data_IF_039501904794
#
_entry.id   IF_039501904794
#
_cell.length_a   1.000
_cell.length_b   1.000
_cell.length_c   1.000
_cell.angle_alpha   90.00
_cell.angle_beta   90.00
_cell.angle_gamma   90.00
#
_symmetry.space_group_name_H-M   'P 1'
#
loop_
_entity.id
_entity.type
_entity.pdbx_description
1 polymer ?
#
# COMPACT_ATOMS: atom_id res chain seq x y z
N UNK A 1 11.66 21.16 27.67
CA UNK A 1 10.61 21.40 26.49
C UNK A 1 10.07 22.51 26.77
N UNK A 2 9.50 23.78 25.54
CA UNK A 2 8.76 25.04 26.00
C UNK A 2 7.24 24.83 25.72
N UNK A 3 6.25 24.74 26.45
CA UNK A 3 5.12 25.02 26.09
C UNK A 3 4.48 26.23 25.93
N UNK A 4 4.05 26.16 24.49
CA UNK A 4 3.25 27.28 23.96
C UNK A 4 1.81 27.33 24.58
N UNK A 5 1.45 28.49 25.90
CA UNK A 5 0.33 28.23 26.15
C UNK A 5 -0.94 28.26 25.25
N UNK A 6 -0.80 28.89 24.02
CA UNK A 6 -1.54 29.36 22.77
C UNK A 6 -2.09 27.94 21.95
N UNK A 7 -0.61 27.32 21.95
CA UNK A 7 -1.22 26.55 20.61
C UNK A 7 -1.09 25.31 21.13
N UNK A 8 -2.84 24.28 20.72
CA UNK A 8 -3.23 23.53 21.41
C UNK A 8 -2.54 21.92 20.30
N UNK A 9 -2.14 22.30 19.39
CA UNK A 9 -1.04 21.27 18.80
C UNK A 9 0.26 20.89 19.25
N UNK A 10 1.26 19.83 19.42
CA UNK A 10 2.53 20.16 19.57
C UNK A 10 3.05 20.19 18.61
N UNK A 11 3.74 21.62 18.30
CA UNK A 11 4.91 22.02 17.94
C UNK A 11 6.20 21.55 18.27
N UNK A 12 7.25 20.53 17.12
CA UNK A 12 8.56 20.46 17.75
C UNK A 12 9.34 21.85 17.59
N UNK A 13 9.87 21.99 18.16
CA UNK A 13 11.44 23.60 18.31
C UNK A 13 11.42 23.20 16.87
N UNK A 14 11.51 24.45 16.01
CA UNK A 14 12.05 24.47 14.41
C UNK A 14 13.95 24.59 14.72
N UNK A 15 14.46 23.90 14.65
CA UNK A 15 16.14 24.32 14.99
C UNK A 15 16.72 23.93 13.59
N UNK A 16 17.24 24.80 13.20
CA UNK A 16 18.28 25.41 11.69
C UNK A 16 19.39 25.12 12.20
N UNK A 17 20.01 24.45 11.22
CA UNK A 17 19.78 24.11 9.80
C UNK A 17 18.91 22.73 9.75
N UNK A 18 17.65 22.35 8.76
CA UNK A 18 16.99 21.40 8.45
C UNK A 18 17.88 20.14 8.12
N UNK A 19 18.39 19.81 8.75
CA UNK A 19 18.95 18.66 8.65
C UNK A 19 18.23 16.77 8.18
N UNK A 20 18.21 17.03 6.98
CA UNK A 20 17.13 15.71 6.68
C UNK A 20 17.63 14.01 7.53
N UNK A 21 17.06 13.63 8.34
CA UNK A 21 17.54 12.26 9.03
C UNK A 21 17.90 11.69 7.85
N UNK A 22 19.17 11.16 8.21
CA UNK A 22 20.28 9.91 7.58
C UNK A 22 19.07 8.30 7.53
N UNK A 23 19.02 7.54 6.45
CA UNK A 23 18.26 6.53 6.66
C UNK A 23 18.52 5.52 7.93
N UNK A 24 19.56 5.37 8.11
CA UNK A 24 20.62 4.57 8.86
C UNK A 24 20.37 5.24 10.40
N UNK A 25 20.30 5.93 11.16
CA UNK A 25 20.14 6.65 11.94
C UNK A 25 18.59 6.42 12.16
N UNK A 26 17.67 6.84 11.20
CA UNK A 26 16.41 6.01 11.28
C UNK A 26 16.20 5.13 12.16
N UNK A 27 16.79 4.20 11.05
CA UNK A 27 16.52 2.37 11.28
C UNK A 27 17.15 2.27 12.93
N UNK A 28 18.13 2.70 13.34
CA UNK A 28 18.67 2.40 14.32
C UNK A 28 18.01 3.30 15.70
N UNK A 29 17.46 3.76 15.60
CA UNK A 29 16.36 4.62 16.37
C UNK A 29 15.10 4.06 16.32
N UNK A 30 14.60 3.26 15.03
CA UNK A 30 13.05 2.60 15.01
C UNK A 30 13.40 1.35 15.78
N UNK A 31 14.95 0.57 15.79
CA UNK A 31 15.33 -0.66 16.61
C UNK A 31 14.98 -0.54 18.09
N UNK A 32 16.07 0.73 18.12
CA UNK A 32 16.13 0.94 19.51
C UNK A 32 14.77 1.15 20.38
N UNK A 33 13.41 2.03 19.85
CA UNK A 33 12.57 1.77 20.12
C UNK A 33 11.66 1.00 20.16
N UNK A 34 11.71 0.04 19.72
CA UNK A 34 11.04 -1.19 19.86
C UNK A 34 11.55 -2.39 20.55
N UNK A 35 13.01 -2.37 20.65
CA UNK A 35 13.50 -3.08 22.17
C UNK A 35 13.18 -1.99 23.61
N UNK A 36 13.11 -1.05 23.62
CA UNK A 36 12.77 -0.39 24.77
C UNK A 36 12.05 0.06 25.14
N UNK A 37 10.86 -0.05 24.24
CA UNK A 37 9.40 -0.13 24.33
C UNK A 37 9.07 1.56 24.60
N UNK A 38 9.77 2.45 24.18
CA UNK A 38 9.46 3.44 24.84
C UNK A 38 9.52 4.38 23.50
N UNK A 39 8.86 5.42 23.37
CA UNK A 39 9.23 6.58 22.38
C UNK A 39 10.53 7.17 22.33
N UNK A 40 11.31 6.79 21.25
CA UNK A 40 12.68 7.53 20.79
C UNK A 40 12.50 8.83 19.38
N UNK A 41 12.64 10.15 19.97
CA UNK A 41 12.27 10.91 18.95
C UNK A 41 11.13 10.66 17.81
N UNK A 42 10.34 10.29 18.51
CA UNK A 42 9.08 10.17 17.53
C UNK A 42 9.31 8.89 16.94
N UNK A 43 9.80 7.74 17.28
CA UNK A 43 9.98 6.56 17.00
C UNK A 43 9.20 5.68 18.06
N UNK A 44 7.66 4.59 17.24
CA UNK A 44 7.50 3.61 18.05
C UNK A 44 7.67 2.35 18.26
N UNK A 45 8.90 1.83 17.19
CA UNK A 45 8.89 0.71 16.45
C UNK A 45 9.26 0.63 15.00
N UNK A 46 10.23 -0.34 14.93
CA UNK A 46 10.37 -0.92 13.32
C UNK A 46 9.18 -0.99 12.74
N UNK A 47 8.94 -0.46 11.61
CA UNK A 47 7.89 -0.74 10.51
C UNK A 47 8.09 -2.20 10.16
N UNK A 48 7.30 -2.86 9.69
CA UNK A 48 6.64 -4.24 8.78
C UNK A 48 7.19 -3.07 7.36
N UNK A 49 7.05 -2.04 7.00
CA UNK A 49 7.40 -1.37 5.94
C UNK A 49 9.12 -1.43 5.52
N UNK A 50 9.36 -1.07 6.77
CA UNK A 50 11.03 -0.75 6.81
C UNK A 50 12.45 -2.02 5.75
N UNK A 51 11.33 -3.12 5.75
CA UNK A 51 12.42 -3.77 4.47
C UNK A 51 11.35 -3.87 3.71
N UNK A 52 10.65 -3.01 3.12
CA UNK A 52 9.99 -2.75 1.85
C UNK A 52 10.87 -2.13 1.23
N UNK A 53 11.89 -2.59 0.39
CA UNK A 53 12.61 -1.54 -1.16
C UNK A 53 11.43 -0.42 -1.00
N UNK A 54 12.47 0.82 -0.65
CA UNK A 54 11.61 1.70 -0.84
C UNK A 54 11.57 2.01 -2.44
N UNK A 55 11.05 1.60 -3.04
CA UNK A 55 10.67 1.67 -4.60
C UNK A 55 10.31 3.52 -5.10
N UNK A 56 11.24 4.20 -5.20
CA UNK A 56 11.05 6.00 -5.79
C UNK A 56 9.76 5.78 -6.20
N UNK A 57 8.66 5.90 -5.64
CA UNK A 57 7.19 6.58 -5.74
C UNK A 57 7.33 7.91 -6.87
N UNK A 58 7.31 7.72 -8.08
CA UNK A 58 6.88 9.08 -8.99
C UNK A 58 6.31 9.87 -8.21
N UNK A 59 6.73 10.48 -7.49
CA UNK A 59 6.70 11.86 -6.90
C UNK A 59 5.31 12.82 -6.69
N UNK A 60 4.85 12.30 -7.96
CA UNK A 60 3.18 12.63 -8.31
C UNK A 60 2.96 12.08 -9.97
N UNK A 61 2.62 10.81 -9.91
CA UNK A 61 1.93 10.05 -11.55
C UNK A 61 0.82 10.36 -10.38
N UNK A 62 0.47 11.61 -11.88
CA UNK A 62 -1.25 12.34 -12.25
C UNK A 62 -2.24 10.65 -12.05
N UNK A 63 -3.35 11.12 -10.96
CA UNK A 63 -4.44 10.18 -11.12
C UNK A 63 -5.00 9.79 -12.59
N UNK A 64 -4.10 9.64 -13.33
CA UNK A 64 -4.87 9.24 -14.61
C UNK A 64 -6.37 8.24 -14.17
N UNK A 65 -7.49 8.35 -15.20
CA UNK A 65 -8.27 7.52 -15.45
C UNK A 65 -8.44 5.85 -15.25
N UNK A 66 -7.01 5.39 -15.31
CA UNK A 66 -6.80 3.84 -15.85
C UNK A 66 -6.00 3.79 -14.03
N UNK A 67 -5.74 4.83 -13.21
CA UNK A 67 -5.48 4.91 -12.07
C UNK A 67 -6.36 4.69 -10.93
N UNK A 68 -7.57 5.36 -11.12
CA UNK A 68 -8.82 5.67 -10.22
C UNK A 68 -9.41 4.32 -10.30
N UNK A 69 -9.38 3.64 -12.19
CA UNK A 69 -10.29 2.12 -12.11
C UNK A 69 -9.13 0.92 -11.44
N UNK A 70 -8.06 1.06 -11.80
CA UNK A 70 -6.74 0.12 -10.98
C UNK A 70 -7.16 -0.11 -9.48
N UNK A 71 -7.30 1.31 -9.18
CA UNK A 71 -7.53 1.19 -7.94
C UNK A 71 -9.10 0.69 -7.03
N UNK A 72 -9.84 1.17 -7.82
CA UNK A 72 -11.22 0.74 -7.80
C UNK A 72 -11.45 -0.71 -7.78
N UNK A 73 -10.89 -1.37 -8.59
CA UNK A 73 -10.57 -2.92 -9.04
C UNK A 73 -9.97 -3.54 -7.59
N UNK A 74 -9.12 -2.92 -7.37
CA UNK A 74 -8.36 -3.22 -6.22
C UNK A 74 -9.62 -3.53 -5.03
N UNK A 75 -9.83 -2.35 -4.51
CA UNK A 75 -11.32 -2.02 -3.57
C UNK A 75 -11.48 -3.22 -3.31
N UNK A 76 -12.66 -3.29 -4.35
CA UNK A 76 -14.17 -4.30 -4.68
C UNK A 76 -13.43 -5.74 -4.71
N UNK A 77 -12.04 -6.38 -4.68
CA UNK A 77 -11.07 -7.14 -4.71
C UNK A 77 -11.34 -7.83 -3.25
N UNK A 78 -10.46 -6.32 -2.48
CA UNK A 78 -10.57 -6.57 -0.99
C UNK A 78 -11.86 -6.47 -0.41
N UNK A 79 -12.93 -6.02 -0.75
CA UNK A 79 -13.84 -6.42 -0.40
C UNK A 79 -14.89 -7.70 -0.38
N UNK A 80 -14.68 -8.49 -1.59
CA UNK A 80 -15.01 -9.41 -1.43
C UNK A 80 -13.59 -10.38 -0.61
N UNK A 81 -12.97 -10.40 -0.89
CA UNK A 81 -12.23 -11.05 -0.11
C UNK A 81 -12.20 -11.19 1.36
N UNK A 82 -11.89 -9.81 1.96
CA UNK A 82 -13.32 -9.87 3.33
C UNK A 82 -14.34 -10.85 3.42
N UNK A 83 -15.30 -10.62 2.35
CA UNK A 83 -16.86 -10.63 2.83
C UNK A 83 -16.88 -12.06 2.23
N UNK A 84 -15.84 -12.61 1.63
CA UNK A 84 -16.36 -14.24 1.05
C UNK A 84 -14.81 -15.35 2.12
N UNK A 85 -14.22 -14.65 1.61
CA UNK A 85 -13.17 -15.73 2.59
C UNK A 85 -12.65 -15.77 3.94
N UNK A 86 -13.25 -14.71 4.28
CA UNK A 86 -12.59 -14.13 5.58
C UNK A 86 -13.83 -13.90 6.88
N UNK A 87 -12.74 -14.91 7.98
CA UNK A 87 -14.28 -14.67 9.05
C UNK A 87 -14.18 -13.84 10.07
N UNK A 88 -15.63 -13.44 10.62
CA UNK A 88 -15.09 -12.00 11.18
C UNK A 88 -14.49 -11.47 11.90
N UNK A 89 -13.91 -12.81 13.02
CA UNK A 89 -12.71 -12.77 14.18
C UNK A 89 -11.59 -12.21 13.09
N UNK A 90 -10.85 -12.95 11.77
CA UNK A 90 -10.39 -12.59 11.10
C UNK A 90 -10.23 -10.82 10.27
N UNK A 91 -11.37 -10.32 9.99
CA UNK A 91 -11.96 -9.40 9.82
C UNK A 91 -11.36 -8.34 10.91
N UNK A 92 -12.11 -8.39 12.20
CA UNK A 92 -11.35 -7.59 13.02
C UNK A 92 -10.19 -7.38 13.28
N UNK A 93 -9.50 -8.89 13.45
CA UNK A 93 -8.13 -8.65 13.99
C UNK A 93 -7.02 -7.75 12.44
N UNK A 94 -7.36 -8.30 11.20
CA UNK A 94 -6.71 -7.04 10.07
C UNK A 94 -7.21 -5.70 10.09
N UNK A 95 -8.59 -5.66 10.93
CA UNK A 95 -9.04 -3.97 10.60
C UNK A 95 -8.10 -3.42 11.91
N UNK A 96 -7.98 -4.10 12.92
CA UNK A 96 -6.71 -3.55 14.13
C UNK A 96 -5.01 -4.11 13.16
N UNK A 97 -4.56 -4.76 13.21
CA UNK A 97 -3.54 -4.25 12.75
C UNK A 97 -3.25 -3.42 11.31
N UNK A 98 -4.05 -3.13 9.97
CA UNK A 98 -4.15 -1.90 9.42
C UNK A 98 -4.01 -0.29 10.16
N UNK A 99 -5.18 -0.43 11.19
CA UNK A 99 -4.94 0.88 11.63
C UNK A 99 -3.85 1.24 12.72
N UNK A 100 -3.26 0.16 13.34
CA UNK A 100 -2.21 0.00 13.86
C UNK A 100 -0.74 -0.11 13.46
N UNK A 101 -0.81 -0.65 12.15
CA UNK A 101 0.57 -0.40 11.84
C UNK A 101 1.27 0.64 11.66
N UNK A 102 2.80 0.73 12.34
CA UNK A 102 3.63 1.74 12.32
C UNK A 102 4.12 2.00 11.26
N UNK A 103 3.90 3.12 10.36
CA UNK A 103 4.03 3.76 9.17
C UNK A 103 5.48 4.75 9.03
N UNK A 104 6.55 4.27 8.35
CA UNK A 104 7.73 5.69 7.88
C UNK A 104 7.07 7.06 7.23
N UNK A 105 7.84 8.02 7.82
CA UNK A 105 7.61 9.35 8.70
C UNK A 105 6.68 9.90 7.13
N UNK A 106 7.30 9.58 5.93
CA UNK A 106 7.15 9.90 5.09
C UNK A 106 5.46 9.72 4.50
N UNK A 107 4.80 8.80 4.69
CA UNK A 107 3.75 8.67 4.44
C UNK A 107 2.66 9.73 5.10
N UNK A 108 2.27 10.37 4.42
CA UNK A 108 1.37 11.05 4.58
C UNK A 108 0.10 10.95 5.39
N UNK A 109 -0.60 9.75 4.88
CA UNK A 109 -1.83 8.99 5.65
C UNK A 109 -1.73 7.43 6.29
N UNK A 110 -1.97 7.17 7.26
CA UNK A 110 -2.34 5.82 7.91
C UNK A 110 -3.27 5.14 6.91
N UNK A 111 -2.83 3.77 7.12
CA UNK A 111 -4.10 2.93 6.64
C UNK A 111 -5.19 2.89 7.24
N UNK A 112 -6.46 2.48 6.54
CA UNK A 112 -7.94 2.38 7.18
C UNK A 112 -7.93 0.79 7.50
N UNK A 113 -9.07 0.17 7.93
CA UNK A 113 -9.76 -0.87 8.10
C UNK A 113 -10.74 -1.22 7.27
N UNK A 114 -10.86 -2.18 6.56
CA UNK A 114 -11.89 -2.90 5.99
C UNK A 114 -13.32 -2.41 5.86
N UNK A 115 -13.58 -2.29 6.93
CA UNK A 115 -14.46 -1.60 7.47
C UNK A 115 -15.08 -0.13 6.64
N UNK A 116 -14.25 0.49 6.83
CA UNK A 116 -13.83 2.09 6.13
C UNK A 116 -14.18 2.01 4.53
N UNK A 117 -13.91 1.11 4.03
CA UNK A 117 -13.39 1.05 2.43
C UNK A 117 -14.67 1.90 1.48
N UNK A 118 -15.81 2.04 2.09
CA UNK A 118 -16.76 2.98 1.48
C UNK A 118 -16.40 4.12 1.29
N UNK A 119 -15.58 4.93 2.16
CA UNK A 119 -15.13 6.06 1.90
C UNK A 119 -13.72 6.34 2.00
N UNK A 120 -12.83 5.51 1.43
CA UNK A 120 -11.68 5.25 1.30
C UNK A 120 -10.95 6.46 0.45
N UNK A 121 -10.32 7.40 0.86
CA UNK A 121 -9.47 7.80 -0.02
C UNK A 121 -8.13 7.38 -0.84
N UNK A 122 -8.19 7.58 -2.18
CA UNK A 122 -7.23 7.30 -3.55
C UNK A 122 -5.98 6.24 -3.05
N UNK A 123 -5.82 7.48 -1.88
CA UNK A 123 -4.07 7.81 -1.61
C UNK A 123 -4.13 6.61 -0.75
N UNK A 124 -4.95 6.57 0.00
CA UNK A 124 -4.79 5.33 1.16
C UNK A 124 -5.17 3.91 1.01
N UNK A 125 -5.66 3.91 -0.41
CA UNK A 125 -5.89 3.00 -1.04
C UNK A 125 -4.68 2.31 -2.02
N UNK A 126 -3.90 3.08 -2.44
CA UNK A 126 -2.93 3.18 -2.57
C UNK A 126 -1.49 2.69 -2.00
N UNK A 127 -1.66 3.17 -0.85
CA UNK A 127 -1.12 2.56 0.56
C UNK A 127 -0.97 1.25 0.60
N UNK A 128 -2.34 1.07 0.90
CA UNK A 128 -2.55 -0.22 1.20
C UNK A 128 -1.98 -1.20 0.17
N UNK A 129 -2.58 -0.90 -1.28
CA UNK A 129 -2.19 -1.75 -2.48
C UNK A 129 -0.60 -1.84 -2.12
N UNK A 130 0.49 -1.29 -2.28
CA UNK A 130 1.93 -1.04 -2.36
C UNK A 130 2.05 -1.83 -1.13
N UNK A 131 1.59 -1.96 -0.50
CA UNK A 131 2.81 -1.69 1.17
C UNK A 131 1.68 -2.28 2.01
N UNK A 132 0.53 -2.25 2.43
CA UNK A 132 -0.16 -2.77 3.36
C UNK A 132 -1.01 -4.16 3.32
N UNK A 133 -0.48 -4.47 1.85
CA UNK A 133 -2.01 -5.68 1.72
C UNK A 133 -1.06 -7.27 1.67
N UNK A 134 -0.31 -7.45 1.06
CA UNK A 134 0.68 -8.43 1.28
C UNK A 134 1.32 -8.31 2.79
N UNK A 135 1.60 -7.52 3.60
CA UNK A 135 2.24 -8.28 4.81
C UNK A 135 0.87 -8.08 5.84
N UNK A 136 -0.30 -8.10 5.48
CA UNK A 136 -1.16 -8.17 6.72
C UNK A 136 -2.36 -9.19 6.16
N UNK A 137 -2.14 -9.26 4.69
CA UNK A 137 -3.13 -10.39 4.23
C UNK A 137 -2.92 -11.95 3.77
N UNK A 138 -1.17 -11.71 3.66
CA UNK A 138 -0.33 -13.23 3.09
C UNK A 138 -0.73 -14.60 4.26
N UNK A 139 -0.94 -14.15 5.32
CA UNK A 139 -1.20 -15.52 6.81
C UNK A 139 -2.39 -15.70 6.97
N UNK A 140 -3.21 -15.18 6.30
CA UNK A 140 -4.69 -15.40 5.98
C UNK A 140 -5.37 -15.72 4.66
N UNK A 141 -4.31 -15.75 3.75
CA UNK A 141 -5.11 -16.00 2.33
C UNK A 141 -4.41 -17.31 2.21
N UNK A 142 -4.90 -18.02 1.00
CA UNK A 142 -4.42 -19.32 0.74
C UNK A 142 -3.34 -18.79 -0.53
N UNK A 143 -2.36 -19.97 -0.68
CA UNK A 143 -1.00 -19.33 -1.67
C UNK A 143 -1.66 -19.00 -2.99
N UNK A 144 -2.79 -19.64 -3.95
CA UNK A 144 -3.00 -19.21 -4.87
C UNK A 144 -3.72 -18.04 -4.92
N UNK A 145 -4.28 -17.27 -4.07
CA UNK A 145 -4.91 -16.31 -3.57
C UNK A 145 -3.86 -15.04 -3.43
N UNK A 146 -3.27 -15.23 -2.72
CA UNK A 146 -1.81 -14.25 -2.70
C UNK A 146 -1.59 -13.87 -3.81
N UNK A 147 -0.89 -15.30 -4.56
CA UNK A 147 -0.24 -15.24 -5.67
C UNK A 147 -1.29 -14.47 -7.26
N UNK A 148 -2.20 -14.83 -6.84
CA UNK A 148 -2.86 -14.17 -7.79
C UNK A 148 -2.96 -12.73 -7.51
N UNK A 149 -2.79 -12.28 -6.50
CA UNK A 149 -3.10 -10.64 -5.98
C UNK A 149 -1.75 -10.17 -6.29
N UNK A 150 -0.74 -11.30 -5.68
CA UNK A 150 0.85 -10.63 -6.17
C UNK A 150 1.25 -9.96 -7.48
N UNK A 151 0.34 -11.01 -8.51
CA UNK A 151 0.51 -10.42 -9.94
C UNK A 151 -0.16 -9.15 -10.45
N UNK A 152 -1.04 -8.63 -9.89
CA UNK A 152 -1.42 -7.60 -10.25
C UNK A 152 -0.79 -6.45 -9.21
N UNK A 153 0.06 -6.89 -7.76
CA UNK A 153 0.55 -5.67 -7.53
C UNK A 153 1.50 -5.19 -8.25
N UNK A 154 2.63 -6.58 -8.81
CA UNK A 154 3.50 -6.53 -9.21
C UNK A 154 3.32 -5.83 -10.88
N UNK A 155 2.34 -6.27 -11.70
CA UNK A 155 2.03 -5.47 -12.87
C UNK A 155 1.88 -4.07 -12.53
N UNK A 156 0.89 -3.53 -11.43
CA UNK A 156 0.75 -2.24 -11.11
C UNK A 156 2.04 -1.40 -10.79
N UNK A 157 3.44 -2.12 -9.71
CA UNK A 157 3.94 -1.74 -10.21
C UNK A 157 5.22 -1.19 -11.12
N UNK A 158 5.22 -2.08 -11.90
CA UNK A 158 5.95 -2.11 -12.95
C UNK A 158 5.74 -1.27 -13.86
N UNK A 159 4.21 -0.42 -14.01
CA UNK A 159 3.62 0.83 -14.43
C UNK A 159 4.31 1.79 -13.97
N UNK A 160 4.26 1.88 -12.60
CA UNK A 160 4.67 3.14 -11.63
C UNK A 160 5.94 3.02 -11.62
N UNK A 161 7.30 2.11 -11.66
CA UNK A 161 8.47 2.79 -11.27
C UNK A 161 9.52 3.02 -12.61
N UNK A 162 10.19 3.81 -12.70
CA UNK A 162 11.29 3.52 -13.74
C UNK A 162 11.50 2.74 -14.21
N UNK A 163 11.81 2.67 -15.34
CA UNK A 163 11.99 0.73 -16.28
C UNK A 163 12.78 -0.32 -15.42
N UNK A 164 12.19 -1.01 -14.21
CA UNK A 164 12.88 -1.88 -13.59
C UNK A 164 13.79 -3.23 -14.35
N UNK A 165 12.54 -3.37 -15.57
CA UNK A 165 12.79 -4.47 -16.56
C UNK A 165 14.12 -3.16 -17.73
N UNK A 166 14.49 -2.54 -17.85
CA UNK A 166 14.47 -1.66 -19.07
C UNK A 166 13.31 -1.31 -20.01
N UNK A 167 13.50 -1.76 -21.00
CA UNK A 167 12.76 -1.26 -22.10
C UNK A 167 11.63 -2.37 -22.34
N UNK A 168 12.12 -3.41 -21.89
CA UNK A 168 10.74 -4.90 -21.15
C UNK A 168 10.15 -4.77 -20.17
N UNK A 169 10.07 -3.41 -19.15
CA UNK A 169 9.07 -3.00 -18.14
C UNK A 169 7.70 -3.31 -18.60
N UNK A 170 7.41 -2.54 -19.76
CA UNK A 170 5.91 -2.12 -20.43
C UNK A 170 5.35 -3.92 -20.70
N UNK A 171 6.14 -4.93 -21.46
CA UNK A 171 6.19 -6.07 -21.71
C UNK A 171 5.50 -7.21 -20.56
N UNK A 172 6.37 -6.81 -19.70
CA UNK A 172 6.34 -8.00 -18.27
C UNK A 172 5.35 -7.10 -17.55
N UNK A 173 4.93 -6.08 -17.34
CA UNK A 173 3.43 -5.62 -16.72
C UNK A 173 2.39 -6.17 -17.22
N UNK A 174 2.02 -6.25 -18.65
CA UNK A 174 1.50 -6.49 -19.76
C UNK A 174 1.34 -8.02 -19.59
N UNK A 175 2.16 -8.96 -19.17
CA UNK A 175 2.02 -10.54 -19.18
C UNK A 175 1.41 -10.85 -17.70
N UNK A 176 1.84 -9.72 -16.71
CA UNK A 176 1.96 -10.22 -15.55
C UNK A 176 -0.11 -9.82 -15.27
N UNK A 177 -0.30 -8.34 -15.79
CA UNK A 177 -1.85 -8.17 -15.52
C UNK A 177 -2.87 -8.90 -16.53
N UNK A 178 -2.19 -9.22 -17.57
CA UNK A 178 -2.62 -10.14 -18.42
C UNK A 178 -3.39 -11.73 -17.92
N UNK A 179 -2.07 -12.36 -17.18
CA UNK A 179 -2.23 -13.28 -16.52
C UNK A 179 -3.02 -13.19 -14.81
N UNK A 180 -3.27 -12.04 -14.47
CA UNK A 180 -4.02 -11.94 -13.39
C UNK A 180 -5.14 -11.58 -13.79
N UNK A 181 -5.76 -11.18 -15.20
CA UNK A 181 -7.09 -11.37 -15.58
C UNK A 181 -7.61 -12.07 -16.04
N UNK A 182 -6.59 -13.60 -16.78
CA UNK A 182 -7.07 -14.88 -17.37
C UNK A 182 -7.84 -15.42 -16.10
N UNK A 183 -7.28 -15.84 -14.94
CA UNK A 183 -7.47 -15.79 -14.11
C UNK A 183 -8.40 -15.08 -12.68
N UNK A 184 -9.04 -14.64 -13.23
CA UNK A 184 -10.07 -13.46 -12.59
C UNK A 184 -11.68 -14.55 -12.32
N UNK A 185 -12.12 -15.11 -12.49
CA UNK A 185 -12.72 -15.85 -12.46
C UNK A 185 -12.92 -17.08 -11.40
N UNK A 186 -11.95 -17.37 -11.26
CA UNK A 186 -11.02 -18.35 -9.95
C UNK A 186 -11.22 -17.91 -8.82
N UNK A 187 -11.55 -16.56 -8.39
CA UNK A 187 -11.29 -15.74 -7.43
C UNK A 187 -12.70 -14.42 -7.25
N UNK A 188 -12.92 -13.96 -8.01
CA UNK A 188 -13.91 -13.21 -7.85
C UNK A 188 -15.46 -13.13 -9.23
N UNK A 189 -16.09 -14.18 -8.35
CA UNK A 189 -17.61 -14.01 -9.33
C UNK A 189 -18.60 -12.54 -9.70
N UNK A 190 -18.58 -12.47 -10.70
CA UNK A 190 -19.09 -10.90 -11.11
C UNK A 190 -18.45 -9.73 -11.61
N UNK A 191 -17.04 -9.71 -10.91
CA UNK A 191 -16.14 -8.69 -11.38
C UNK A 191 -15.58 -8.95 -13.04
N UNK A 192 -16.08 -9.53 -13.74
CA UNK A 192 -15.73 -9.81 -15.32
C UNK A 192 -16.03 -8.78 -16.11
N UNK A 193 -16.93 -8.21 -15.57
CA UNK A 193 -17.09 -6.34 -16.57
C UNK A 193 -16.04 -5.68 -16.52
N UNK A 194 -14.95 -5.68 -15.61
CA UNK A 194 -13.56 -4.82 -15.36
C UNK A 194 -12.81 -4.85 -16.52
N UNK A 195 -13.13 -6.19 -17.18
CA UNK A 195 -11.76 -6.61 -17.99
C UNK A 195 -11.87 -6.53 -19.37
N UNK A 196 -12.99 -5.41 -20.06
CA UNK A 196 -13.49 -5.09 -21.30
C UNK A 196 -12.65 -3.91 -21.69
N UNK A 197 -12.66 -2.98 -20.36
CA UNK A 197 -12.40 -1.51 -20.50
C UNK A 197 -11.20 -1.07 -19.91
N UNK A 198 -10.58 -2.06 -19.47
CA UNK A 198 -8.70 -1.74 -19.09
C UNK A 198 -8.08 -1.95 -20.20
N UNK A 199 -8.03 -2.95 -21.09
CA UNK A 199 -7.42 -4.10 -21.72
C UNK A 199 -7.42 -2.50 -23.26
N UNK A 200 -8.91 -2.58 -23.29
CA UNK A 200 -8.76 -1.36 -24.47
C UNK A 200 -8.13 -0.26 -24.67
N UNK A 201 -7.79 0.56 -23.42
CA UNK A 201 -7.05 2.00 -22.72
C UNK A 201 -5.33 1.37 -22.66
N UNK A 202 -5.42 -0.13 -22.48
CA UNK A 202 -3.92 -0.53 -22.95
C UNK A 202 -3.33 -0.27 -24.46
N UNK A 203 -4.27 -0.67 -25.30
CA UNK A 203 -4.17 -0.90 -26.47
C UNK A 203 -3.92 0.20 -27.43
N UNK A 204 -4.51 1.24 -26.90
CA UNK A 204 -4.79 2.80 -27.14
C UNK A 204 -3.17 3.60 -26.61
N UNK A 205 -2.09 2.98 -25.93
CA UNK A 205 -1.26 3.55 -25.16
C UNK A 205 0.31 3.49 -25.69
N UNK A 206 0.05 2.47 -26.58
CA UNK A 206 1.68 2.06 -27.46
C UNK A 206 1.83 2.81 -28.65
#
# INVERSE_FOLDING_TARGET
GYHDPNCRKRQYLYEPPVVLRDPKLFASKSKEAEVTRKNIHGHLGRSILELILDVPLPHSILIDYQHVTLLRHFRDVVKQISTDFLTPAIRKQLDYQLRTQPFPHFFNRRMRGIEDFSYIKATKLRNLLLYGFLPNFYSVLQVDQAAHIVLFICGIRSIHNLAIFGDRTSAVADVLLTTYYRDHSKFLNHLENFVLHLHAHYADKI
#
